data_IF_538440935137
#
_entry.id   IF_538440935137
#
_cell.length_a   1.000
_cell.length_b   1.000
_cell.length_c   1.000
_cell.angle_alpha   90.00
_cell.angle_beta   90.00
_cell.angle_gamma   90.00
#
_symmetry.space_group_name_H-M   'P 1'
#
loop_
_entity.id
_entity.type
_entity.pdbx_description
1 polymer ?
#
# COMPACT_ATOMS: atom_id res chain seq x y z
N UNK A 1 -24.02 -20.78 -3.42
CA UNK A 1 -23.53 -19.68 -3.61
C UNK A 1 -22.35 -19.26 -4.73
N UNK A 2 -22.22 -19.04 -5.90
CA UNK A 2 -21.15 -18.98 -6.33
C UNK A 2 -19.61 -17.81 -5.59
N UNK A 3 -19.03 -18.72 -5.86
CA UNK A 3 -17.79 -17.84 -5.15
C UNK A 3 -17.41 -16.74 -6.12
N UNK A 4 -17.32 -15.32 -5.75
CA UNK A 4 -16.77 -14.62 -7.27
C UNK A 4 -15.65 -14.38 -7.33
N UNK A 5 -15.67 -14.40 -9.04
CA UNK A 5 -14.41 -14.77 -9.81
C UNK A 5 -13.48 -13.33 -10.02
N UNK A 6 -12.70 -13.91 -8.93
CA UNK A 6 -11.47 -12.19 -8.73
C UNK A 6 -10.56 -12.29 -9.83
N UNK A 7 -10.31 -13.43 -10.95
CA UNK A 7 -9.67 -13.32 -12.13
C UNK A 7 -9.36 -12.16 -12.86
N UNK A 8 -10.47 -11.67 -13.86
CA UNK A 8 -10.55 -10.97 -14.05
C UNK A 8 -10.03 -9.30 -13.32
N UNK A 9 -10.81 -9.26 -11.99
CA UNK A 9 -10.28 -8.21 -11.23
C UNK A 9 -8.61 -8.11 -11.02
N UNK A 10 -8.30 -8.90 -10.62
CA UNK A 10 -6.66 -9.38 -10.38
C UNK A 10 -5.68 -8.98 -11.60
N UNK A 11 -6.45 -9.53 -12.83
CA UNK A 11 -5.27 -9.57 -14.11
C UNK A 11 -5.67 -7.76 -14.23
N UNK A 12 -6.69 -7.09 -14.28
CA UNK A 12 -6.10 -6.00 -14.46
C UNK A 12 -5.45 -4.86 -13.99
N UNK A 13 -5.57 -5.06 -12.45
CA UNK A 13 -4.59 -5.02 -11.25
C UNK A 13 -3.12 -4.91 -12.37
N UNK A 14 -3.19 -6.23 -12.53
CA UNK A 14 -1.50 -6.74 -12.86
C UNK A 14 -1.03 -5.87 -14.09
N UNK A 15 -1.62 -5.69 -14.90
CA UNK A 15 -1.63 -5.31 -15.94
C UNK A 15 -1.57 -3.86 -16.18
N UNK A 16 -2.31 -3.27 -15.15
CA UNK A 16 -2.43 -1.93 -14.93
C UNK A 16 -1.24 -0.94 -15.03
N UNK A 17 -0.64 0.22 -15.74
CA UNK A 17 0.60 0.98 -15.77
C UNK A 17 0.39 1.67 -14.18
N UNK A 18 1.70 1.73 -13.94
CA UNK A 18 2.14 2.58 -12.35
C UNK A 18 2.22 3.89 -12.59
N UNK A 19 0.80 4.33 -12.00
CA UNK A 19 0.68 5.72 -11.95
C UNK A 19 1.92 6.92 -11.44
N UNK A 20 2.93 8.01 -11.76
CA UNK A 20 3.82 8.72 -11.23
C UNK A 20 3.50 9.68 -11.15
N UNK A 21 3.09 9.92 -9.83
CA UNK A 21 2.30 11.12 -8.93
C UNK A 21 3.54 12.00 -9.01
N UNK A 22 3.03 13.05 -8.74
CA UNK A 22 4.33 14.21 -8.07
C UNK A 22 4.19 13.85 -6.78
N UNK A 23 6.08 13.97 -6.16
CA UNK A 23 6.46 13.17 -4.88
C UNK A 23 6.02 14.27 -4.06
N UNK A 24 5.75 13.47 -2.98
CA UNK A 24 5.34 13.62 -1.72
C UNK A 24 7.14 13.28 -0.64
N UNK A 25 7.04 13.69 0.25
CA UNK A 25 8.79 14.46 1.15
C UNK A 25 8.43 12.80 1.69
N UNK A 26 9.25 11.78 1.54
CA UNK A 26 9.31 10.76 1.73
C UNK A 26 9.34 10.24 3.48
N UNK A 27 8.23 9.40 3.70
CA UNK A 27 7.93 9.41 4.98
C UNK A 27 8.63 7.86 5.24
N UNK A 28 8.30 6.83 4.07
CA UNK A 28 9.64 5.74 4.27
C UNK A 28 10.16 5.73 3.02
N UNK A 29 11.67 5.80 3.56
CA UNK A 29 13.26 5.92 2.86
C UNK A 29 13.13 4.77 1.77
N UNK A 30 13.16 3.72 2.76
CA UNK A 30 13.54 2.61 1.86
C UNK A 30 12.33 1.17 2.30
N UNK A 31 11.79 0.36 1.40
CA UNK A 31 11.34 -0.66 1.84
C UNK A 31 12.33 -1.81 1.46
N UNK A 32 12.05 -2.79 2.71
CA UNK A 32 12.99 -4.17 2.50
C UNK A 32 12.96 -4.75 1.58
N UNK A 33 13.44 -5.22 0.89
CA UNK A 33 13.32 -6.74 0.05
C UNK A 33 12.37 -7.32 0.60
N UNK A 34 11.94 -8.08 -0.72
CA UNK A 34 10.75 -9.43 0.05
C UNK A 34 11.77 -10.18 0.63
N UNK A 35 11.28 -10.72 1.87
CA UNK A 35 11.47 -11.82 3.10
C UNK A 35 10.34 -12.21 3.67
N UNK A 36 10.65 -13.41 4.32
CA UNK A 36 9.42 -14.06 5.89
C UNK A 36 10.30 -13.40 6.79
N UNK A 37 9.10 -12.94 7.20
CA UNK A 37 9.17 -11.88 8.72
C UNK A 37 9.17 -10.59 8.77
N UNK A 38 9.47 -10.33 7.54
CA UNK A 38 9.19 -8.75 7.63
C UNK A 38 8.37 -7.73 8.44
N UNK A 39 8.15 -6.66 8.76
CA UNK A 39 7.19 -5.88 9.29
C UNK A 39 6.47 -5.48 8.05
N UNK A 40 5.45 -5.53 8.45
CA UNK A 40 4.04 -4.76 7.91
C UNK A 40 4.64 -3.54 8.16
N UNK A 41 4.39 -2.76 6.95
CA UNK A 41 4.33 -1.48 6.46
C UNK A 41 3.02 -0.96 6.91
N UNK A 42 2.93 0.26 7.76
CA UNK A 42 1.15 0.73 7.64
C UNK A 42 1.04 2.31 7.65
N UNK A 43 0.49 2.60 6.26
CA UNK A 43 0.35 4.21 6.10
C UNK A 43 -0.82 4.62 6.43
N UNK A 44 -0.75 5.54 8.13
CA UNK A 44 -2.02 5.76 8.55
C UNK A 44 -1.92 7.87 8.30
N UNK A 45 -3.35 8.31 7.83
CA UNK A 45 -3.62 9.53 8.05
C UNK A 45 -5.22 9.95 7.68
N UNK A 46 -5.04 10.91 7.81
CA UNK A 46 -6.45 11.83 7.37
C UNK A 46 -7.20 11.18 6.09
N UNK A 47 -8.50 11.56 6.06
CA UNK A 47 -8.89 10.72 4.65
C UNK A 47 -8.95 12.01 3.67
N UNK A 48 -8.19 11.18 1.94
CA UNK A 48 -7.90 12.40 1.24
C UNK A 48 -6.12 13.12 1.54
N UNK A 49 -5.07 12.66 2.16
CA UNK A 49 -4.06 13.26 2.60
C UNK A 49 -3.43 12.53 1.06
N UNK A 50 -3.48 11.81 0.37
CA UNK A 50 -2.66 11.20 -0.55
C UNK A 50 -2.27 9.91 -0.42
N UNK A 51 -2.31 8.69 0.63
CA UNK A 51 -2.06 7.59 0.59
C UNK A 51 -1.82 6.65 -0.33
N UNK A 52 -2.95 6.67 -1.25
CA UNK A 52 -3.19 5.45 -2.56
C UNK A 52 -2.32 6.42 -3.27
N UNK A 53 -1.86 7.98 -3.79
CA UNK A 53 -0.59 8.06 -4.47
C UNK A 53 0.16 7.55 -3.69
N UNK A 54 0.70 7.76 -2.33
CA UNK A 54 1.95 7.56 -1.69
C UNK A 54 2.26 6.03 -2.07
N UNK A 55 1.40 5.03 -2.44
CA UNK A 55 1.89 3.61 -2.62
C UNK A 55 2.15 3.52 -3.91
N UNK A 56 1.79 4.73 -5.04
CA UNK A 56 2.26 4.71 -6.41
C UNK A 56 3.82 5.35 -6.65
N UNK A 57 3.96 5.86 -5.26
CA UNK A 57 4.94 6.72 -5.42
C UNK A 57 6.39 5.74 -5.17
N UNK A 58 5.89 4.89 -4.29
CA UNK A 58 7.11 3.61 -3.28
C UNK A 58 7.00 2.83 -4.88
N UNK A 59 5.84 2.19 -5.38
CA UNK A 59 5.47 1.52 -6.74
C UNK A 59 6.66 2.31 -7.95
N UNK A 60 6.66 3.40 -8.39
CA UNK A 60 7.49 3.84 -9.24
C UNK A 60 9.07 4.07 -8.75
N UNK A 61 9.34 4.48 -7.35
CA UNK A 61 10.73 4.13 -6.82
C UNK A 61 11.38 2.81 -7.05
N UNK A 62 10.55 1.76 -6.72
CA UNK A 62 11.06 0.13 -7.03
C UNK A 62 11.21 -0.23 -8.66
N UNK A 63 10.06 0.47 -9.39
CA UNK A 63 10.49 0.46 -10.56
C UNK A 63 11.86 1.20 -11.24
N UNK A 64 12.18 1.97 -10.50
CA UNK A 64 13.22 2.80 -11.13
C UNK A 64 14.72 1.98 -10.22
N UNK A 65 14.04 1.46 -9.49
CA UNK A 65 15.19 0.68 -8.37
C UNK A 65 15.64 -0.53 -9.24
N UNK A 66 14.61 -1.45 -10.56
CA UNK A 66 15.09 -2.31 -11.33
C UNK A 66 13.86 -3.48 -11.28
N UNK A 67 12.94 -3.20 -9.77
CA UNK A 67 12.15 -3.90 -9.51
C UNK A 67 11.35 -4.36 -10.77
N UNK A 68 10.64 -5.91 -10.98
CA UNK A 68 10.05 -5.73 -12.20
C UNK A 68 8.55 -5.65 -11.92
N UNK A 69 7.79 -4.56 -12.72
CA UNK A 69 6.24 -4.68 -12.22
C UNK A 69 5.66 -6.02 -12.20
N UNK A 70 5.91 -6.93 -12.52
CA UNK A 70 5.20 -8.18 -12.13
C UNK A 70 5.16 -8.54 -10.90
N UNK A 71 6.37 -8.68 -9.85
CA UNK A 71 6.55 -8.51 -8.20
C UNK A 71 5.75 -7.08 -7.71
N UNK A 72 5.24 -6.09 -8.03
CA UNK A 72 4.93 -5.41 -7.69
C UNK A 72 2.73 -5.48 -7.38
N UNK A 73 1.91 -6.10 -6.62
CA UNK A 73 0.96 -6.45 -6.89
C UNK A 73 -0.05 -4.88 -5.64
N UNK A 74 -1.04 -4.12 -6.28
CA UNK A 74 -1.32 -2.68 -6.34
C UNK A 74 -2.71 -3.81 -5.90
N UNK A 75 -3.90 -3.35 -4.70
CA UNK A 75 -4.97 -3.54 -4.82
C UNK A 75 -5.63 -2.84 -3.90
N UNK A 76 -7.19 -2.26 -4.46
CA UNK A 76 -7.95 -1.54 -3.33
C UNK A 76 -9.04 -1.84 -2.96
N UNK A 77 -9.40 -2.16 -1.56
CA UNK A 77 -10.33 -3.31 -0.78
C UNK A 77 -11.56 -2.01 -0.80
N UNK A 78 -11.33 -0.88 -1.17
CA UNK A 78 -13.23 0.02 -1.47
C UNK A 78 -13.80 -0.45 -2.54
N UNK A 79 -13.07 -0.99 -3.55
CA UNK A 79 -13.84 -1.40 -4.87
C UNK A 79 -14.92 -1.66 -4.59
N UNK A 80 -16.38 -1.03 -5.40
CA UNK A 80 -17.08 -1.42 -5.47
C UNK A 80 -17.59 -2.88 -5.59
N UNK A 81 -16.78 -3.60 -6.79
CA UNK A 81 -16.91 -4.56 -7.74
C UNK A 81 -17.09 -5.63 -6.80
N UNK A 82 -16.16 -5.71 -5.25
CA UNK A 82 -15.94 -6.67 -4.29
C UNK A 82 -17.01 -6.92 -3.72
N UNK A 83 -18.23 -6.27 -3.50
CA UNK A 83 -19.58 -6.16 -2.48
C UNK A 83 -20.47 -7.23 -3.65
N UNK A 84 -21.57 -8.27 -2.64
CA UNK A 84 -20.84 -7.85 -1.17
C UNK A 84 -19.91 -8.68 -0.91
N UNK A 85 -18.84 -7.96 0.40
CA UNK A 85 -17.41 -9.06 0.18
C UNK A 85 -17.53 -10.27 0.99
N UNK A 86 -16.58 -11.12 0.41
CA UNK A 86 -16.21 -12.23 0.98
C UNK A 86 -15.64 -12.08 2.24
N UNK A 87 -15.67 -12.81 3.51
CA UNK A 87 -15.08 -12.92 4.80
C UNK A 87 -13.23 -13.04 4.14
N UNK A 88 -13.36 -14.22 3.51
CA UNK A 88 -11.94 -14.15 3.33
C UNK A 88 -11.28 -13.57 1.82
N UNK A 89 -11.63 -12.39 1.75
CA UNK A 89 -11.31 -11.93 0.23
C UNK A 89 -10.08 -11.28 -0.28
N UNK A 90 -9.39 -11.19 0.99
CA UNK A 90 -7.85 -10.58 0.97
C UNK A 90 -7.12 -12.02 0.46
N UNK A 91 -6.79 -12.83 1.23
CA UNK A 91 -6.68 -14.49 0.69
C UNK A 91 -6.71 -14.97 -0.63
N UNK A 92 -8.03 -14.86 -1.06
CA UNK A 92 -8.53 -15.36 -2.24
C UNK A 92 -7.53 -14.20 -3.62
N UNK A 93 -7.91 -12.79 -3.08
CA UNK A 93 -7.20 -11.72 -4.29
C UNK A 93 -5.80 -11.83 -4.17
N UNK A 94 -4.95 -12.18 -3.03
CA UNK A 94 -3.76 -12.66 -3.12
C UNK A 94 -3.39 -13.91 -4.12
N UNK A 95 -4.25 -15.18 -3.44
CA UNK A 95 -3.94 -16.57 -3.92
C UNK A 95 -4.00 -16.29 -5.77
N UNK A 96 -4.81 -15.48 -6.28
CA UNK A 96 -4.80 -15.57 -7.61
C UNK A 96 -3.99 -14.25 -8.18
N UNK A 97 -3.77 -13.40 -7.53
CA UNK A 97 -2.37 -13.04 -8.15
C UNK A 97 -0.97 -13.71 -8.03
N UNK A 98 -0.64 -14.71 -7.02
CA UNK A 98 0.18 -15.35 -7.12
C UNK A 98 0.02 -16.64 -8.00
N UNK A 99 -0.73 -17.09 -8.36
CA UNK A 99 -2.03 -18.40 -9.33
C UNK A 99 -1.34 -17.82 -11.01
N UNK A 100 -1.66 -15.99 -10.84
CA UNK A 100 -1.45 -15.54 -12.29
C UNK A 100 0.20 -15.44 -12.66
N UNK A 101 0.93 -14.52 -11.52
CA UNK A 101 2.12 -14.22 -11.29
C UNK A 101 2.89 -15.18 -10.41
N UNK A 102 3.13 -16.79 -10.46
CA UNK A 102 3.62 -17.79 -9.78
C UNK A 102 5.17 -17.10 -9.07
N UNK A 103 5.81 -16.51 -10.37
CA UNK A 103 7.09 -15.87 -10.37
C UNK A 103 7.27 -15.02 -8.70
N UNK A 104 6.23 -14.67 -8.95
CA UNK A 104 6.11 -13.60 -7.60
C UNK A 104 6.08 -13.76 -6.11
N UNK A 105 5.25 -15.46 -6.14
CA UNK A 105 5.74 -15.97 -4.90
C UNK A 105 6.91 -16.40 -4.77
N UNK A 106 7.58 -16.94 -5.66
CA UNK A 106 8.70 -17.94 -5.62
C UNK A 106 10.29 -17.20 -5.81
N UNK A 107 10.09 -15.77 -6.21
CA UNK A 107 11.16 -14.89 -5.71
C UNK A 107 10.98 -14.09 -4.91
N UNK A 108 9.64 -13.87 -4.40
CA UNK A 108 9.21 -12.90 -3.14
C UNK A 108 8.38 -11.27 -4.44
N UNK A 109 7.63 -10.68 -3.55
CA UNK A 109 6.91 -9.92 -4.01
C UNK A 109 6.62 -8.57 -3.23
N UNK A 110 6.02 -7.58 -3.82
CA UNK A 110 5.85 -6.40 -2.74
C UNK A 110 3.95 -6.16 -2.50
N UNK A 111 3.51 -5.95 -1.70
CA UNK A 111 2.15 -6.02 -1.74
C UNK A 111 1.55 -5.11 -1.12
N UNK A 112 0.93 -4.12 -1.71
CA UNK A 112 0.20 -2.36 -1.65
C UNK A 112 -1.16 -2.99 -1.74
N UNK A 113 -2.02 -2.88 -0.54
CA UNK A 113 -3.41 -3.02 -0.35
C UNK A 113 -3.70 -2.24 0.34
N UNK A 114 -4.76 -1.64 -0.56
CA UNK A 114 -5.28 0.12 0.06
C UNK A 114 -6.77 -0.52 0.64
N UNK A 115 -6.60 1.07 1.37
CA UNK A 115 -7.84 0.82 2.24
C UNK A 115 -8.60 -0.41 3.07
N UNK A 116 -7.57 -1.35 3.66
CA UNK A 116 -7.37 -2.52 4.47
C UNK A 116 -8.90 -2.47 5.23
N UNK A 117 -9.00 -1.50 5.43
CA UNK A 117 -10.35 -1.33 6.68
C UNK A 117 -11.66 -1.93 6.39
N UNK A 118 -11.58 -1.38 5.14
CA UNK A 118 -13.21 -2.09 4.14
C UNK A 118 -13.22 -3.93 4.58
N UNK A 119 -11.89 -4.40 4.70
CA UNK A 119 -11.71 -5.82 5.24
C UNK A 119 -12.50 -6.62 6.37
N UNK A 120 -12.68 -7.70 6.89
CA UNK A 120 -12.94 -8.40 7.93
C UNK A 120 -11.20 -9.17 8.19
N UNK A 121 -11.60 -8.87 9.64
CA UNK A 121 -9.63 -9.40 9.74
C UNK A 121 -8.30 -8.90 9.21
N UNK A 122 -8.28 -8.36 8.17
CA UNK A 122 -6.84 -7.71 8.07
C UNK A 122 -5.92 -7.18 8.38
N UNK A 123 -6.04 -7.68 9.77
CA UNK A 123 -4.63 -7.77 10.75
C UNK A 123 -3.95 -9.20 10.22
N UNK A 124 -4.93 -9.93 10.84
CA UNK A 124 -4.63 -11.68 10.58
C UNK A 124 -4.20 -11.68 9.55
N UNK A 125 -4.64 -11.53 8.27
CA UNK A 125 -4.13 -12.00 7.05
C UNK A 125 -2.60 -11.49 6.98
N UNK A 126 -2.45 -10.08 7.00
CA UNK A 126 -1.18 -9.27 6.91
C UNK A 126 -0.28 -10.01 7.76
N UNK A 127 -0.56 -10.31 9.14
CA UNK A 127 0.61 -10.77 9.77
C UNK A 127 0.82 -11.89 9.31
N UNK A 128 -0.06 -13.34 9.09
CA UNK A 128 -0.05 -14.62 8.51
C UNK A 128 1.00 -14.13 7.50
N UNK A 129 0.62 -13.76 6.28
CA UNK A 129 0.97 -13.63 4.75
C UNK A 129 2.72 -12.93 5.17
N UNK A 130 2.91 -11.65 5.75
CA UNK A 130 4.35 -11.15 6.03
C UNK A 130 5.40 -12.55 7.10
N UNK A 131 4.51 -13.16 7.76
CA UNK A 131 5.44 -13.92 8.74
C UNK A 131 6.03 -15.97 7.63
N UNK A 132 5.10 -16.14 6.61
CA UNK A 132 4.54 -17.49 5.86
C UNK A 132 5.68 -17.15 4.89
N UNK A 133 5.80 -16.05 3.96
CA UNK A 133 5.41 -15.99 2.69
C UNK A 133 6.60 -14.77 2.46
N UNK A 134 7.82 -14.97 1.40
CA UNK A 134 8.36 -14.00 0.78
C UNK A 134 7.51 -12.63 0.62
N UNK A 135 7.54 -11.79 0.84
CA UNK A 135 6.94 -10.15 0.46
C UNK A 135 6.95 -9.52 1.39
N UNK A 136 6.94 -7.83 1.28
CA UNK A 136 7.13 -6.98 1.50
C UNK A 136 5.34 -6.27 1.88
N UNK A 137 5.20 -6.05 2.79
CA UNK A 137 3.38 -5.66 2.98
C UNK A 137 3.63 -4.14 2.93
N UNK A 138 2.93 -3.34 2.10
CA UNK A 138 2.74 -2.17 2.36
C UNK A 138 0.86 -2.00 2.52
N UNK A 139 0.15 -1.54 3.42
CA UNK A 139 -0.64 -1.30 3.78
C UNK A 139 -1.56 0.15 4.41
N UNK A 140 -2.64 0.91 3.27
CA UNK A 140 -3.13 1.98 3.93
C UNK A 140 -4.76 1.55 4.95
N UNK A 141 -5.27 2.58 5.71
CA UNK A 141 -5.91 2.60 6.31
C UNK A 141 -6.26 4.10 6.64
N UNK A 142 -7.36 4.66 6.70
CA UNK A 142 -8.15 5.81 7.53
C UNK A 142 -7.70 5.71 9.04
N UNK A 143 -6.95 6.98 9.60
CA UNK A 143 -6.75 7.18 11.07
C UNK A 143 -7.83 6.60 11.60
N UNK A 144 -8.98 6.93 11.25
CA UNK A 144 -10.19 6.68 12.04
C UNK A 144 -10.82 5.37 12.66
N UNK A 145 -10.31 4.60 11.59
CA UNK A 145 -10.75 2.97 11.57
C UNK A 145 -9.49 2.09 11.65
N UNK A 146 -7.98 2.82 11.40
CA UNK A 146 -6.84 2.04 11.52
C UNK A 146 -5.97 2.93 12.87
N UNK A 147 -6.63 2.52 14.08
CA UNK A 147 -5.84 3.26 15.62
C UNK A 147 -5.19 2.57 15.88
N UNK A 148 -3.70 3.64 16.10
CA UNK A 148 -2.36 3.36 16.22
C UNK A 148 -2.31 2.53 17.79
N UNK A 149 -3.16 2.26 18.22
CA UNK A 149 -2.99 1.46 19.96
C UNK A 149 -3.60 0.14 19.18
N UNK A 150 -4.74 0.14 18.68
CA UNK A 150 -5.33 -1.33 17.52
C UNK A 150 -4.06 -1.59 16.97
N UNK A 151 -3.16 -1.37 16.27
CA UNK A 151 -2.68 -1.67 15.65
C UNK A 151 -1.04 -2.41 16.27
N UNK A 152 -0.42 -1.79 17.22
CA UNK A 152 0.17 -2.06 18.20
C UNK A 152 -0.17 -3.35 19.13
N UNK A 153 -1.18 -3.25 19.52
CA UNK A 153 -1.82 -4.60 20.05
C UNK A 153 -1.87 -5.57 18.99
N UNK A 154 -2.39 -5.48 17.57
CA UNK A 154 -2.62 -6.65 17.11
C UNK A 154 -1.84 -7.23 16.18
N UNK A 155 -1.02 -6.02 15.79
CA UNK A 155 0.55 -6.54 15.06
C UNK A 155 1.62 -7.05 16.14
N UNK A 156 1.66 -7.12 17.48
CA UNK A 156 2.50 -7.50 18.78
C UNK A 156 4.39 -6.96 18.20
N UNK A 157 4.25 -5.71 18.02
CA UNK A 157 5.28 -5.09 17.51
C UNK A 157 5.94 -5.27 15.85
N UNK A 158 5.43 -6.38 15.40
CA UNK A 158 5.46 -6.72 13.82
C UNK A 158 5.09 -5.54 12.75
N UNK A 159 4.94 -4.55 12.79
CA UNK A 159 4.28 -3.39 12.53
C UNK A 159 5.54 -2.41 12.34
N UNK A 160 5.56 -1.22 11.36
CA UNK A 160 5.80 -0.06 11.23
C UNK A 160 4.37 1.03 10.81
N UNK A 161 4.53 1.70 11.53
CA UNK A 161 3.20 2.84 11.35
C UNK A 161 4.11 3.97 10.91
N UNK A 162 3.74 4.78 9.69
CA UNK A 162 3.66 5.52 9.21
C UNK A 162 2.44 6.58 8.71
N UNK A 163 3.15 8.03 9.70
CA UNK A 163 1.62 8.75 9.86
C UNK A 163 1.70 9.73 8.38
N UNK A 164 0.65 9.73 7.88
CA UNK A 164 0.81 10.65 6.60
C UNK A 164 -0.06 12.06 7.14
N UNK A 165 0.31 12.82 7.10
CA UNK A 165 -0.45 14.17 7.09
C UNK A 165 -0.68 15.26 6.16
N UNK A 166 -1.51 15.92 5.79
CA UNK A 166 -1.65 16.75 4.46
C UNK A 166 -0.73 17.45 3.97
N UNK A 167 -0.55 18.03 2.41
CA UNK A 167 0.73 18.14 2.33
C UNK A 167 1.35 19.61 3.02
N UNK A 168 2.65 19.71 3.25
CA UNK A 168 3.40 20.44 3.94
C UNK A 168 3.63 21.74 2.84
N UNK A 169 3.70 22.86 3.39
CA UNK A 169 3.88 24.53 2.21
C UNK A 169 4.75 24.11 1.29
N UNK A 170 5.66 23.50 1.76
CA UNK A 170 6.94 22.98 0.60
C UNK A 170 6.55 22.11 -0.73
N UNK A 171 5.50 21.08 -0.16
CA UNK A 171 4.68 19.83 -0.96
C UNK A 171 3.50 20.49 -1.71
N UNK A 172 2.97 21.72 -0.92
CA UNK A 172 2.29 22.16 -1.62
C UNK A 172 2.45 23.25 -2.48
N UNK A 173 3.78 24.02 -2.84
CA UNK A 173 4.50 24.76 -3.75
C UNK A 173 4.93 23.94 -4.53
N UNK A 174 5.74 22.61 -4.76
CA UNK A 174 5.87 21.78 -5.80
C UNK A 174 4.46 21.28 -6.69
N UNK A 175 3.67 21.15 -5.67
CA UNK A 175 2.44 20.61 -6.67
C UNK A 175 1.36 21.32 -6.95
N UNK A 176 1.82 22.64 -7.31
CA UNK A 176 1.35 24.19 -7.91
C UNK A 176 2.31 25.08 -8.75
N UNK A 177 3.62 24.37 -8.69
CA UNK A 177 4.73 24.88 -9.54
C UNK A 177 4.95 26.23 -8.99
N UNK A 178 4.98 26.27 -7.74
CA UNK A 178 5.08 27.80 -6.76
C UNK A 178 6.71 27.90 -6.83
N UNK A 179 7.86 28.69 -6.74
CA UNK A 179 8.78 28.68 -6.52
C UNK A 179 9.02 28.68 -4.62
N UNK A 180 9.39 28.22 -4.16
CA UNK A 180 9.67 28.47 -2.43
C UNK A 180 10.63 29.70 -2.44
N UNK A 181 10.14 30.39 -0.81
CA UNK A 181 10.36 31.45 -0.89
C UNK A 181 11.85 30.87 0.03
N UNK A 182 13.16 32.13 -0.43
CA UNK A 182 14.14 32.00 -0.50
C UNK A 182 13.74 32.21 1.57
N UNK A 183 15.44 31.43 2.00
CA UNK A 183 15.43 31.70 3.80
C UNK A 183 15.56 33.18 3.74
N UNK A 184 14.78 34.08 4.68
CA UNK A 184 14.62 35.23 5.13
C UNK A 184 14.12 36.47 4.09
N UNK A 185 13.41 36.19 2.99
CA UNK A 185 12.52 36.66 2.16
C UNK A 185 11.00 36.39 3.11
N UNK A 186 10.67 37.98 4.05
CA UNK A 186 9.26 37.42 4.26
C UNK A 186 8.03 37.54 2.94
N UNK A 187 7.23 36.63 3.64
CA UNK A 187 6.53 36.06 2.35
C UNK A 187 5.33 37.32 2.49
N UNK A 188 5.19 38.66 2.18
CA UNK A 188 4.37 39.37 2.11
C UNK A 188 3.90 39.84 0.92
#
# INVERSE_FOLDING_TARGET
MMAADYSSLVRGRIEEEIVRPIPRDEIIRNLPAPARFNLVHIITGMRRCGKTFYLFQLMANLLDQGMPRSRMFYFDFSDVRLKPMDPDVMDRVVDEYWRQVPEAREQGCYLFLDEVQETDDWQGFCQRVAEQENVTVVITGSSSKVSSEGIATSFRGRSHVHEMWPLSFSEYCRFHGIPLPEPGQDAF
#
